data_IF_538114011130
#
_entry.id   IF_538114011130
#
_cell.length_a   1.000
_cell.length_b   1.000
_cell.length_c   1.000
_cell.angle_alpha   90.00
_cell.angle_beta   90.00
_cell.angle_gamma   90.00
#
_symmetry.space_group_name_H-M   'P 1'
#
loop_
_entity.id
_entity.type
_entity.pdbx_description
1 polymer ?
#
# COMPACT_ATOMS: atom_id res chain seq x y z
N UNK A 1 -7.29 -12.37 -38.98
CA UNK A 1 -6.35 -13.05 -38.24
C UNK A 1 -5.10 -12.69 -37.81
N UNK A 2 -4.68 -12.79 -37.28
CA UNK A 2 -3.15 -12.79 -36.70
C UNK A 2 -2.35 -13.05 -38.05
N UNK A 3 -1.50 -12.62 -38.57
CA UNK A 3 -0.51 -12.97 -39.46
C UNK A 3 0.95 -13.55 -38.46
N UNK A 4 0.94 -14.76 -39.38
CA UNK A 4 2.17 -15.87 -38.79
C UNK A 4 3.49 -15.18 -39.27
N UNK A 5 3.49 -14.43 -39.73
CA UNK A 5 4.60 -13.66 -40.01
C UNK A 5 5.26 -12.04 -39.08
N UNK A 6 4.52 -11.61 -38.78
CA UNK A 6 4.26 -10.85 -37.55
C UNK A 6 5.07 -11.39 -36.43
N UNK A 7 4.12 -12.52 -36.29
CA UNK A 7 4.69 -13.41 -34.97
C UNK A 7 5.88 -13.74 -35.12
N UNK A 8 6.60 -14.07 -36.29
CA UNK A 8 7.99 -14.58 -36.55
C UNK A 8 8.75 -13.39 -36.15
N UNK A 9 8.64 -12.20 -36.65
CA UNK A 9 9.46 -11.39 -36.00
C UNK A 9 9.33 -10.92 -34.63
N UNK A 10 8.07 -11.63 -33.89
CA UNK A 10 8.54 -10.76 -32.49
C UNK A 10 9.69 -11.31 -31.84
N UNK A 11 10.15 -10.42 -30.75
CA UNK A 11 11.21 -10.55 -29.75
C UNK A 11 10.86 -12.16 -29.48
N UNK A 12 9.57 -12.30 -28.46
CA UNK A 12 9.32 -13.53 -27.82
C UNK A 12 8.98 -14.82 -28.28
N UNK A 13 9.37 -14.73 -29.78
CA UNK A 13 9.51 -15.95 -31.07
C UNK A 13 10.58 -16.11 -30.78
N UNK A 14 11.47 -15.33 -31.11
CA UNK A 14 13.13 -15.53 -31.57
C UNK A 14 13.72 -16.26 -30.36
N UNK A 15 13.31 -15.78 -29.06
CA UNK A 15 14.29 -16.29 -27.63
C UNK A 15 13.44 -17.26 -27.16
N UNK A 16 11.84 -17.53 -27.70
CA UNK A 16 11.27 -19.17 -27.60
C UNK A 16 12.23 -20.23 -28.30
N UNK A 17 12.24 -19.65 -29.92
CA UNK A 17 12.89 -20.40 -30.54
C UNK A 17 14.65 -21.12 -29.91
N UNK A 18 15.18 -19.89 -29.51
CA UNK A 18 16.63 -20.10 -28.95
C UNK A 18 16.44 -21.09 -27.75
N UNK A 19 15.47 -20.92 -26.80
CA UNK A 19 15.43 -21.21 -25.94
C UNK A 19 15.24 -23.39 -26.13
N UNK A 20 14.44 -23.35 -26.29
CA UNK A 20 13.82 -25.08 -27.52
C UNK A 20 15.41 -25.17 -27.84
N UNK A 21 15.56 -24.60 -28.66
CA UNK A 21 17.27 -25.39 -29.30
C UNK A 21 17.93 -25.66 -28.71
N UNK A 22 18.31 -25.36 -27.36
CA UNK A 22 19.47 -25.44 -26.42
C UNK A 22 18.45 -26.97 -25.99
N UNK A 23 17.33 -27.45 -25.93
CA UNK A 23 16.87 -28.60 -24.99
C UNK A 23 16.36 -29.74 -25.75
N UNK A 24 16.10 -29.08 -26.94
CA UNK A 24 15.67 -29.39 -28.66
C UNK A 24 15.59 -29.31 -29.53
N UNK A 25 15.82 -30.08 -30.93
CA UNK A 25 15.16 -29.35 -32.29
C UNK A 25 14.79 -28.47 -32.02
N UNK A 26 14.63 -27.20 -32.76
CA UNK A 26 13.47 -25.91 -32.37
C UNK A 26 13.30 -25.64 -33.93
N UNK A 27 11.97 -25.81 -34.36
CA UNK A 27 11.58 -25.24 -35.89
C UNK A 27 10.31 -24.33 -35.71
N UNK A 28 10.83 -23.24 -36.55
CA UNK A 28 9.45 -22.05 -36.77
C UNK A 28 8.20 -22.67 -37.36
N UNK A 29 7.34 -21.71 -37.65
CA UNK A 29 5.91 -22.13 -38.26
C UNK A 29 6.74 -21.95 -39.63
N UNK A 30 6.76 -23.43 -40.08
CA UNK A 30 6.81 -24.35 -41.56
C UNK A 30 5.64 -24.69 -41.70
N UNK A 31 5.40 -24.67 -42.78
CA UNK A 31 3.77 -25.50 -43.71
C UNK A 31 4.49 -26.54 -44.46
N UNK A 32 3.74 -27.61 -43.93
CA UNK A 32 3.83 -28.72 -44.66
C UNK A 32 4.21 -29.28 -45.43
N UNK A 33 3.90 -28.27 -46.69
CA UNK A 33 4.52 -28.15 -47.87
C UNK A 33 5.73 -28.24 -48.45
N UNK A 34 6.89 -27.12 -47.40
CA UNK A 34 7.70 -26.81 -47.15
C UNK A 34 8.66 -27.26 -46.68
N UNK A 35 8.63 -28.71 -46.41
CA UNK A 35 9.27 -29.31 -45.41
C UNK A 35 9.59 -30.80 -46.05
N UNK A 36 11.18 -30.61 -46.80
CA UNK A 36 11.55 -31.60 -47.65
C UNK A 36 12.19 -32.49 -46.27
N UNK A 37 11.92 -33.87 -46.10
CA UNK A 37 12.12 -35.06 -44.86
C UNK A 37 10.82 -35.42 -44.58
N UNK A 38 10.88 -36.15 -43.00
CA UNK A 38 9.81 -36.83 -42.77
C UNK A 38 8.97 -35.37 -41.97
N UNK A 39 7.74 -35.12 -42.22
CA UNK A 39 7.00 -34.07 -41.90
C UNK A 39 6.67 -34.14 -40.14
N UNK A 40 6.65 -35.65 -39.53
CA UNK A 40 6.58 -36.02 -38.15
C UNK A 40 7.46 -35.34 -37.57
N UNK A 41 8.79 -35.44 -37.87
CA UNK A 41 9.87 -34.92 -37.11
C UNK A 41 10.01 -33.28 -37.06
N UNK A 42 9.52 -32.73 -38.16
CA UNK A 42 9.52 -31.26 -38.00
C UNK A 42 8.19 -30.74 -36.87
N UNK A 43 7.06 -31.34 -37.16
CA UNK A 43 5.92 -31.53 -36.70
C UNK A 43 6.29 -31.18 -34.64
N UNK A 44 7.06 -32.64 -34.64
CA UNK A 44 7.43 -32.64 -33.03
C UNK A 44 8.39 -31.11 -32.45
N UNK A 45 9.44 -30.63 -33.41
CA UNK A 45 10.15 -29.34 -33.17
C UNK A 45 9.17 -28.16 -33.13
N UNK A 46 8.31 -28.49 -33.95
CA UNK A 46 7.24 -27.48 -34.01
C UNK A 46 6.30 -27.43 -32.31
N UNK A 47 5.98 -28.35 -32.48
CA UNK A 47 5.24 -29.21 -30.98
C UNK A 47 5.96 -28.42 -29.64
N UNK A 48 7.01 -28.64 -29.26
CA UNK A 48 7.98 -28.10 -28.39
C UNK A 48 8.05 -26.39 -28.34
N UNK A 49 8.32 -25.76 -29.47
CA UNK A 49 7.87 -23.99 -29.74
C UNK A 49 7.12 -23.71 -29.69
N UNK A 50 5.63 -24.35 -29.82
CA UNK A 50 4.30 -23.85 -29.30
C UNK A 50 4.95 -23.94 -27.72
N UNK A 51 4.93 -24.75 -27.37
CA UNK A 51 4.90 -25.42 -25.41
C UNK A 51 5.41 -24.38 -25.09
N UNK A 52 6.86 -23.90 -25.38
CA UNK A 52 7.77 -23.17 -25.15
C UNK A 52 6.70 -21.70 -24.98
N UNK A 53 6.14 -21.25 -25.91
CA UNK A 53 5.57 -19.77 -26.16
C UNK A 53 4.78 -19.73 -25.18
N UNK A 54 3.29 -21.27 -25.17
CA UNK A 54 2.42 -21.06 -24.19
C UNK A 54 3.25 -20.72 -22.25
N UNK A 55 3.77 -21.87 -22.35
CA UNK A 55 4.68 -21.24 -20.80
C UNK A 55 5.00 -20.10 -20.87
N UNK A 56 5.49 -19.33 -21.58
CA UNK A 56 5.93 -17.89 -21.47
C UNK A 56 4.76 -17.17 -21.57
N UNK A 57 3.67 -17.28 -22.02
CA UNK A 57 2.32 -16.27 -22.38
C UNK A 57 1.76 -16.98 -20.65
N UNK A 58 1.55 -18.17 -20.05
CA UNK A 58 1.63 -18.78 -18.94
C UNK A 58 1.93 -17.56 -17.89
N UNK A 59 2.72 -17.62 -17.80
CA UNK A 59 4.12 -16.48 -16.76
C UNK A 59 3.90 -15.40 -16.94
N UNK A 60 3.59 -14.88 -18.51
CA UNK A 60 2.91 -13.39 -18.51
C UNK A 60 1.78 -13.00 -17.54
N UNK A 61 0.95 -13.81 -18.02
CA UNK A 61 -0.69 -13.69 -17.87
C UNK A 61 -0.53 -14.10 -16.23
N UNK A 62 -0.09 -14.59 -15.27
CA UNK A 62 0.22 -15.07 -14.12
C UNK A 62 0.97 -13.86 -13.49
N UNK A 63 2.04 -13.17 -14.05
CA UNK A 63 2.92 -11.86 -13.52
C UNK A 63 1.50 -10.97 -13.67
N UNK A 64 1.08 -10.29 -14.44
CA UNK A 64 0.04 -9.70 -14.75
C UNK A 64 -1.64 -9.93 -13.71
N UNK A 65 -1.62 -10.88 -14.10
CA UNK A 65 -2.54 -11.23 -12.60
C UNK A 65 -1.87 -10.34 -11.02
N UNK A 66 -0.87 -11.06 -10.56
CA UNK A 66 -0.44 -10.53 -9.44
C UNK A 66 -0.25 -8.97 -9.68
N UNK A 67 0.24 -8.40 -10.69
CA UNK A 67 0.50 -6.59 -10.75
C UNK A 67 -1.31 -6.34 -10.47
N UNK A 68 -2.49 -6.79 -11.00
CA UNK A 68 -4.00 -6.25 -11.19
C UNK A 68 -4.20 -6.48 -9.10
N UNK A 69 -3.63 -7.73 -9.08
CA UNK A 69 -4.50 -7.81 -7.58
C UNK A 69 -3.38 -6.75 -6.51
N UNK A 70 -2.47 -6.77 -6.84
CA UNK A 70 -1.59 -5.98 -6.02
C UNK A 70 -2.31 -4.30 -6.21
N UNK A 71 -2.63 -3.78 -7.58
CA UNK A 71 -3.09 -2.63 -8.02
C UNK A 71 -4.84 -2.43 -7.07
N UNK A 72 -5.58 -3.68 -6.84
CA UNK A 72 -6.83 -3.97 -6.55
C UNK A 72 -6.32 -4.11 -5.14
N UNK A 73 -5.36 -3.88 -4.02
CA UNK A 73 -5.23 -4.03 -3.08
C UNK A 73 -5.04 -2.53 -2.43
N UNK A 74 -4.10 -1.95 -3.33
CA UNK A 74 -3.49 -0.55 -3.38
C UNK A 74 -5.12 0.11 -3.36
N UNK A 75 -5.74 0.46 -4.49
CA UNK A 75 -6.55 0.40 -4.36
C UNK A 75 -7.70 0.54 -3.49
N UNK A 76 -7.91 -0.62 -3.20
CA UNK A 76 -8.79 -0.81 -2.08
C UNK A 76 -8.19 -0.51 -0.83
N UNK A 77 -7.59 -0.33 -0.78
CA UNK A 77 -6.57 0.61 0.70
C UNK A 77 -6.76 1.85 0.33
N UNK A 78 -6.84 2.56 -0.61
CA UNK A 78 -7.33 3.77 -0.71
C UNK A 78 -8.32 4.33 -1.02
N UNK A 79 -9.49 2.93 -0.75
CA UNK A 79 -10.85 3.25 -1.38
C UNK A 79 -11.73 2.99 -0.01
N UNK A 80 -10.97 2.64 0.71
CA UNK A 80 -11.64 2.51 2.28
C UNK A 80 -11.58 4.36 2.73
N UNK A 81 -12.38 4.72 2.45
CA UNK A 81 -12.73 6.34 3.27
C UNK A 81 -12.20 7.54 2.00
N UNK A 82 -13.36 7.64 1.28
CA UNK A 82 -13.99 9.41 0.68
C UNK A 82 -14.99 9.93 2.04
N UNK A 83 -16.01 9.13 2.25
CA UNK A 83 -16.67 9.60 3.25
C UNK A 83 -16.06 9.65 4.54
N UNK A 84 -15.28 8.99 5.13
CA UNK A 84 -14.70 9.21 6.38
C UNK A 84 -13.23 10.12 6.60
N UNK A 85 -12.82 10.33 5.40
CA UNK A 85 -11.96 11.70 5.22
C UNK A 85 -12.93 12.79 5.24
N UNK A 86 -14.02 13.08 5.11
CA UNK A 86 -15.24 14.41 4.94
C UNK A 86 -15.71 13.78 6.41
N UNK A 87 -15.70 13.53 7.24
CA UNK A 87 -15.92 13.03 8.40
C UNK A 87 -14.78 13.65 9.51
N UNK A 88 -13.49 12.86 9.23
CA UNK A 88 -12.77 13.07 9.96
C UNK A 88 -12.14 14.96 9.49
N UNK A 89 -11.89 15.46 8.74
CA UNK A 89 -12.28 16.82 8.72
C UNK A 89 -13.25 17.57 8.89
N UNK A 90 -14.63 16.91 9.30
CA UNK A 90 -15.79 17.77 10.03
C UNK A 90 -14.91 17.66 11.62
N UNK A 91 -14.99 16.34 11.90
CA UNK A 91 -14.12 16.41 13.40
C UNK A 91 -13.29 17.37 13.42
N UNK A 92 -12.31 17.51 12.99
CA UNK A 92 -10.93 18.10 12.72
C UNK A 92 -11.23 19.95 13.13
N UNK A 93 -12.27 19.63 12.00
CA UNK A 93 -12.75 21.44 11.99
C UNK A 93 -13.57 21.41 13.34
N UNK A 94 -14.58 21.01 13.72
CA UNK A 94 -15.40 20.91 15.02
C UNK A 94 -14.23 21.04 16.40
N UNK A 95 -13.16 20.49 16.22
CA UNK A 95 -12.27 20.29 17.19
C UNK A 95 -11.62 21.63 17.07
N UNK A 96 -11.61 22.47 15.79
CA UNK A 96 -10.37 23.59 16.06
C UNK A 96 -11.39 24.43 16.40
N UNK A 97 -12.86 24.55 15.96
CA UNK A 97 -13.89 25.59 15.88
C UNK A 97 -14.05 25.38 18.08
N UNK A 98 -13.98 24.24 18.01
CA UNK A 98 -14.12 24.04 19.98
C UNK A 98 -12.25 24.50 20.52
N UNK A 99 -11.34 24.87 20.03
CA UNK A 99 -10.14 25.59 20.15
C UNK A 99 -10.01 26.99 19.96
N UNK A 100 -11.04 27.54 20.06
CA UNK A 100 -10.77 29.56 20.16
C UNK A 100 -9.80 29.27 20.98
N UNK A 101 -8.96 29.85 20.05
CA UNK A 101 -7.35 30.54 20.79
C UNK A 101 -8.39 32.04 21.60
N UNK A 102 -8.17 31.69 22.88
CA UNK A 102 -8.99 32.86 23.64
C UNK A 102 -9.30 33.81 23.69
N UNK A 103 -10.86 34.03 23.66
CA UNK A 103 -11.53 35.25 23.97
C UNK A 103 -11.23 35.25 25.24
N UNK A 104 -10.69 36.99 25.79
CA UNK A 104 -10.85 37.07 26.90
C UNK A 104 -12.18 37.20 27.91
N UNK A 105 -12.21 36.71 29.16
CA UNK A 105 -13.40 36.44 30.00
C UNK A 105 -14.10 35.33 30.08
N UNK A 106 -13.19 34.36 30.87
CA UNK A 106 -13.70 33.97 32.28
C UNK A 106 -13.09 34.06 33.51
N UNK A 107 -13.41 34.16 34.50
CA UNK A 107 -12.42 34.53 35.60
C UNK A 107 -11.86 33.17 36.56
N UNK A 108 -10.47 33.40 36.43
CA UNK A 108 -9.86 32.07 37.16
C UNK A 108 -10.72 31.83 38.34
N UNK A 109 -11.11 29.96 38.06
CA UNK A 109 -11.32 29.62 39.38
C UNK A 109 -10.80 29.38 40.33
N UNK A 110 -10.52 30.61 41.58
CA UNK A 110 -9.87 30.43 42.62
C UNK A 110 -9.22 29.04 42.99
N UNK A 111 -7.63 28.60 42.55
CA UNK A 111 -7.40 27.53 43.50
C UNK A 111 -6.72 27.97 44.84
N UNK A 112 -7.60 27.15 45.95
CA UNK A 112 -7.57 27.09 47.39
C UNK A 112 -5.82 27.59 47.82
N UNK A 113 -5.66 28.46 47.80
CA UNK A 113 -4.38 28.98 48.80
C UNK A 113 -3.98 28.67 49.87
N UNK A 114 -2.65 27.83 49.62
CA UNK A 114 -2.17 26.59 50.93
C UNK A 114 -2.06 27.60 51.55
N UNK A 115 -2.29 26.49 52.86
CA UNK A 115 -1.38 27.61 54.65
C UNK A 115 -0.42 27.88 54.68
N UNK A 116 0.08 29.31 54.17
CA UNK A 116 0.84 30.35 54.69
C UNK A 116 1.34 30.39 56.39
N UNK A 117 2.30 29.15 56.61
CA UNK A 117 2.78 29.07 58.07
C UNK A 117 3.73 30.85 57.82
N UNK A 118 3.46 31.54 58.83
CA UNK A 118 4.36 33.00 59.34
C UNK A 118 4.95 32.99 60.72
N UNK A 119 5.99 33.02 60.90
CA UNK A 119 6.55 33.42 62.05
C UNK A 119 5.79 34.22 62.98
N UNK A 120 5.35 34.28 63.60
CA UNK A 120 4.62 35.39 64.90
C UNK A 120 5.42 35.21 65.74
N UNK A 121 5.59 36.29 66.47
CA UNK A 121 6.25 36.35 68.03
C UNK A 121 5.72 36.04 69.21
N UNK A 122 6.45 35.27 69.70
CA UNK A 122 6.28 34.33 71.05
C UNK A 122 5.30 34.81 72.08
N UNK A 123 5.75 36.09 72.14
CA UNK A 123 4.60 36.61 73.07
C UNK A 123 3.22 37.42 73.16
N UNK A 124 3.03 37.37 71.84
CA UNK A 124 1.92 37.98 70.98
C UNK A 124 0.98 36.52 71.21
N UNK A 125 1.51 35.40 70.67
CA UNK A 125 0.97 33.95 70.93
C UNK A 125 0.36 33.65 72.79
N UNK A 126 1.44 34.10 73.09
CA UNK A 126 1.00 33.60 74.75
C UNK A 126 -0.13 34.68 75.38
N UNK A 127 -0.14 35.68 74.93
CA UNK A 127 -0.90 36.67 75.75
C UNK A 127 -2.28 36.64 75.11
N UNK A 128 -2.54 35.73 74.01
CA UNK A 128 -3.93 35.57 73.05
C UNK A 128 -4.09 34.19 73.65
N UNK A 129 -3.72 33.40 73.65
CA UNK A 129 -3.79 32.32 74.78
C UNK A 129 -4.49 32.43 76.21
N UNK A 130 -3.81 32.94 76.82
CA UNK A 130 -4.03 33.35 78.74
C UNK A 130 -5.37 34.22 78.50
N UNK A 131 -5.63 35.16 76.96
CA UNK A 131 -7.36 35.75 76.79
C UNK A 131 -8.26 34.58 76.76
N UNK A 132 -8.07 33.72 75.55
CA UNK A 132 -9.05 32.63 75.87
C UNK A 132 -8.91 31.54 76.77
N UNK A 133 -8.42 31.53 78.06
CA UNK A 133 -8.37 30.51 78.96
C UNK A 133 -8.33 31.05 80.71
N UNK A 134 -8.79 32.57 79.97
CA UNK A 134 -9.59 33.19 81.21
C UNK A 134 -11.38 33.38 80.73
#
# INVERSE_FOLDING_TARGET
>A
MSDLRLSANSTIYKEALKVTEIIHLAVGFVKPQDITGRAIDAQFKQNNTIIQLLLKLTEEVENLKAVVKKIEVSKGKEVTQPDDLTDSLDQIQQQLQKLSLGEPSKPAIPKPKGKLFVLKNPKEIFEAEKKKAA
#
